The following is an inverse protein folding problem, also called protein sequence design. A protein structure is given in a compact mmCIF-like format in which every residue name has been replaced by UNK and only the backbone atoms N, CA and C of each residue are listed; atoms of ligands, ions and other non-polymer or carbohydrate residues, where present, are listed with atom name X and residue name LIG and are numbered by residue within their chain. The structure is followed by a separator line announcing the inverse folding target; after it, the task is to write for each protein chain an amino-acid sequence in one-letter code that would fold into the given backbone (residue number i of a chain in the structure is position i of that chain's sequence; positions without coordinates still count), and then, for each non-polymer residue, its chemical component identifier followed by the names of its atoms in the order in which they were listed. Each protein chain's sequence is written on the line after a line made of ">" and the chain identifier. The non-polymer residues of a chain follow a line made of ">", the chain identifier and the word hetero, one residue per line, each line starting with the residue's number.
data_IF_861836099810
#
_entry.id   IF_861836099810
#
_cell.length_a   1.000
_cell.length_b   1.000
_cell.length_c   1.000
_cell.angle_alpha   90.00
_cell.angle_beta   90.00
_cell.angle_gamma   90.00
#
_symmetry.space_group_name_H-M   'P 1'
#
loop_
_entity.id
_entity.type
_entity.pdbx_description
1 polymer ?
#
# COMPACT_ATOMS: atom_id res chain seq x y z
N UNK A 1 5.56 -8.14 9.46
CA UNK A 1 4.61 -7.01 9.18
C UNK A 1 4.73 -6.02 8.39
N UNK A 2 6.47 -5.16 7.85
CA UNK A 2 6.49 -4.53 7.00
C UNK A 2 6.20 -4.58 5.60
N UNK A 3 6.92 -5.76 5.14
CA UNK A 3 6.90 -6.37 4.19
C UNK A 3 5.32 -6.55 3.01
N UNK A 4 4.56 -7.22 4.23
CA UNK A 4 3.17 -7.29 4.12
C UNK A 4 2.62 -5.70 3.71
N UNK A 5 2.57 -5.33 4.58
CA UNK A 5 2.17 -3.88 4.67
C UNK A 5 2.98 -2.58 3.66
N UNK A 6 4.08 -3.14 2.12
CA UNK A 6 4.27 -2.88 1.66
C UNK A 6 3.82 -3.26 0.47
N UNK A 7 3.52 -5.06 0.30
CA UNK A 7 2.50 -5.39 -0.73
C UNK A 7 1.51 -4.65 -0.97
N UNK A 8 0.75 -4.64 0.30
CA UNK A 8 -0.70 -4.08 0.57
C UNK A 8 -1.00 -2.88 -0.12
N UNK A 9 0.14 -1.94 0.22
CA UNK A 9 0.20 -0.51 -0.10
C UNK A 9 0.31 -0.79 -1.02
N UNK A 10 0.76 -1.05 -2.08
CA UNK A 10 1.85 -1.37 -3.51
C UNK A 10 0.11 -1.99 -4.66
N UNK A 11 -0.67 -2.68 -3.56
CA UNK A 11 -1.75 -3.24 -4.40
C UNK A 11 -2.99 -1.80 -4.14
N UNK A 12 -3.27 -1.42 -2.70
CA UNK A 12 -4.20 -0.84 -3.06
C UNK A 12 -3.92 0.88 -3.65
N UNK A 13 -2.88 1.30 -3.59
CA UNK A 13 -2.42 2.23 -5.21
C UNK A 13 -2.87 2.07 -6.34
N UNK A 14 -2.58 0.52 -6.81
CA UNK A 14 -2.65 -0.04 -8.07
C UNK A 14 -4.12 0.26 -8.33
N UNK A 15 -4.74 -0.13 -7.46
CA UNK A 15 -6.30 -0.27 -7.59
C UNK A 15 -7.27 0.67 -6.89
N UNK A 16 -6.49 1.77 -6.78
CA UNK A 16 -7.02 3.25 -6.54
C UNK A 16 -7.96 2.94 -4.94
N UNK A 17 -7.20 2.18 -4.02
CA UNK A 17 -8.36 2.23 -3.36
C UNK A 17 -8.13 2.34 -1.49
N UNK A 18 -8.25 3.46 -1.61
CA UNK A 18 -8.05 3.98 -0.42
C UNK A 18 -9.43 3.96 0.54
N UNK A 19 -8.91 3.68 2.32
CA UNK A 19 -9.89 3.08 3.14
C UNK A 19 -10.35 4.45 3.63
N UNK A 20 -10.36 5.59 3.48
CA UNK A 20 -10.63 7.03 3.66
C UNK A 20 -9.74 7.90 2.93
N UNK A 21 -10.33 9.29 3.03
CA UNK A 21 -9.64 10.50 2.23
C UNK A 21 -9.48 11.36 3.38
N UNK A 22 -8.59 12.10 3.16
CA UNK A 22 -8.13 13.49 4.25
C UNK A 22 -8.19 14.82 3.36
N UNK A 23 -9.09 16.00 3.63
CA UNK A 23 -9.17 17.02 2.80
C UNK A 23 -8.26 18.09 3.59
N UNK A 24 -6.89 18.59 3.41
CA UNK A 24 -6.08 19.15 4.35
C UNK A 24 -7.11 20.56 4.61
N UNK A 25 -7.19 21.27 3.79
CA UNK A 25 -7.69 22.64 3.60
C UNK A 25 -8.27 22.99 4.44
N UNK A 26 -9.76 21.67 5.09
CA UNK A 26 -10.73 21.49 5.33
C UNK A 26 -10.44 20.57 6.73
N UNK A 27 -9.35 20.29 7.39
CA UNK A 27 -9.18 19.24 8.27
C UNK A 27 -10.58 18.09 8.12
N UNK A 28 -10.60 17.47 7.27
CA UNK A 28 -11.87 16.26 7.39
C UNK A 28 -11.58 15.22 6.71
N UNK A 29 -11.70 14.25 7.31
CA UNK A 29 -11.66 12.44 7.16
C UNK A 29 -13.40 12.52 6.47
N UNK A 30 -13.04 11.81 4.83
CA UNK A 30 -13.85 11.16 4.43
C UNK A 30 -14.00 9.69 3.72
N UNK A 31 -15.14 9.23 3.65
CA UNK A 31 -14.61 7.74 3.61
C UNK A 31 -15.17 7.71 1.72
N UNK A 32 -15.91 9.16 1.32
CA UNK A 32 -16.17 8.96 0.34
C UNK A 32 -15.62 10.29 -0.80
N UNK A 33 -15.80 10.17 -2.14
CA UNK A 33 -15.19 11.39 -2.55
C UNK A 33 -16.13 12.71 -2.30
N UNK A 34 -15.85 13.93 -1.88
CA UNK A 34 -16.45 15.05 -1.46
C UNK A 34 -16.42 16.06 -2.69
N UNK A 35 -17.40 15.68 -3.97
CA UNK A 35 -17.71 16.48 -5.05
C UNK A 35 -17.69 18.46 -4.68
N UNK A 36 -16.67 18.60 -4.22
CA UNK A 36 -16.43 20.02 -3.93
C UNK A 36 -15.07 20.52 -4.16
N UNK A 37 -15.45 21.39 -5.34
CA UNK A 37 -14.02 21.67 -6.00
C UNK A 37 -12.76 22.98 -5.23
N UNK A 38 -14.30 23.41 -4.43
CA UNK A 38 -13.55 24.40 -3.09
C UNK A 38 -12.30 23.61 -2.25
N UNK A 39 -12.50 22.74 -2.07
CA UNK A 39 -12.00 21.71 -1.00
C UNK A 39 -10.18 21.29 -1.10
N UNK A 40 -10.17 21.17 -2.35
CA UNK A 40 -8.61 20.95 -3.16
C UNK A 40 -8.17 19.54 -2.98
N UNK A 41 -7.38 18.93 -3.43
CA UNK A 41 -7.53 17.38 -4.11
C UNK A 41 -7.61 16.76 -2.42
N UNK A 42 -8.21 15.25 -2.22
CA UNK A 42 -7.83 14.87 -1.57
C UNK A 42 -6.43 13.73 -1.28
N UNK A 43 -6.23 14.03 -0.59
CA UNK A 43 -4.85 13.06 0.34
C UNK A 43 -5.19 11.95 0.41
N UNK A 44 -5.25 10.66 -0.44
CA UNK A 44 -5.70 8.79 -0.04
C UNK A 44 -5.07 8.36 0.23
N UNK A 45 -3.07 8.58 0.45
CA UNK A 45 -1.53 8.06 0.92
C UNK A 45 -2.22 7.69 2.10
N UNK A 46 -2.73 8.42 3.47
CA UNK A 46 -2.87 7.66 4.61
C UNK A 46 -4.09 6.63 4.63
N UNK A 47 -5.21 6.47 3.73
CA UNK A 47 -6.19 5.95 3.47
C UNK A 47 -5.90 4.38 2.68
N UNK A 48 -4.89 4.22 2.06
CA UNK A 48 -3.72 3.12 1.55
C UNK A 48 -3.02 2.68 2.66
N UNK A 49 -2.26 3.37 3.36
CA UNK A 49 -1.71 3.27 4.77
C UNK A 49 -2.63 2.33 5.30
N UNK A 50 -3.67 2.56 5.65
CA UNK A 50 -4.61 2.04 6.97
C UNK A 50 -5.27 0.58 6.10
N UNK A 51 -5.50 0.85 5.07
CA UNK A 51 -6.37 -0.84 4.10
C UNK A 51 -5.38 -1.48 3.90
N UNK A 52 -3.92 -1.20 3.76
CA UNK A 52 -3.15 -2.37 3.79
C UNK A 52 -2.34 -3.02 4.95
N UNK A 53 -2.45 -1.75 6.24
CA UNK A 53 -2.04 -2.04 7.57
C UNK A 53 -2.83 -3.25 8.28
N UNK A 54 -4.27 -3.21 7.83
CA UNK A 54 -5.37 -4.22 8.55
C UNK A 54 -4.97 -5.76 8.01
N UNK A 55 -4.56 -5.96 6.68
CA UNK A 55 -4.42 -7.43 6.54
C UNK A 55 -2.61 -7.52 7.43
N UNK A 56 -1.82 -6.96 7.04
CA UNK A 56 -0.74 -7.15 7.31
C UNK A 56 -0.14 -7.51 8.45
N UNK A 57 -1.34 -6.63 9.76
CA UNK A 57 -1.23 -7.18 11.06
C UNK A 57 -1.53 -8.33 11.33
N UNK A 58 -2.92 -9.14 10.58
CA UNK A 58 -3.56 -10.21 10.16
C UNK A 58 -2.37 -11.19 10.10
N UNK A 59 -1.76 -11.20 8.62
CA UNK A 59 -0.81 -12.11 8.02
C UNK A 59 0.69 -12.30 9.24
N UNK A 60 1.06 -10.78 9.50
CA UNK A 60 1.91 -11.13 10.81
C UNK A 60 2.01 -11.76 11.69
N UNK A 61 0.63 -11.50 12.77
CA UNK A 61 0.03 -12.76 13.62
C UNK A 61 -0.08 -14.02 13.54
N UNK A 62 -0.67 -14.49 12.42
CA UNK A 62 -0.83 -15.48 12.20
C UNK A 62 0.50 -16.48 11.66
N UNK A 63 1.55 -15.53 10.68
CA UNK A 63 2.57 -15.97 10.11
C UNK A 63 3.52 -16.43 11.71
N UNK A 64 3.60 -15.80 12.77
CA UNK A 64 4.23 -15.71 13.94
C UNK A 64 3.87 -17.09 14.45
N UNK A 65 2.14 -17.14 14.63
CA UNK A 65 2.15 -18.28 15.36
C UNK A 65 1.87 -19.39 14.47
N UNK A 66 1.84 -19.29 13.33
CA UNK A 66 1.79 -20.78 12.35
C UNK A 66 3.75 -21.19 11.38
N UNK A 67 4.52 -20.57 11.93
CA UNK A 67 6.08 -20.82 10.54
C UNK A 67 6.71 -21.26 11.84
N UNK A 68 7.42 -22.48 11.75
CA UNK A 68 8.45 -22.92 12.45
C UNK A 68 9.56 -21.56 12.16
N UNK A 69 10.14 -21.52 13.57
CA UNK A 69 12.05 -20.95 13.41
C UNK A 69 12.53 -20.89 11.80
N UNK A 70 12.81 -22.16 12.08
CA UNK A 70 13.71 -22.74 10.71
C UNK A 70 13.43 -22.39 9.10
N UNK A 71 12.11 -22.22 9.12
CA UNK A 71 11.50 -21.94 7.66
C UNK A 71 11.58 -20.27 7.49
N UNK A 72 11.55 -19.68 8.68
CA UNK A 72 11.79 -17.75 8.73
C UNK A 72 13.04 -17.86 8.73
N UNK A 73 14.22 -18.84 8.90
CA UNK A 73 15.89 -18.49 8.60
C UNK A 73 15.90 -18.61 7.54
N UNK A 74 14.97 -19.22 6.75
CA UNK A 74 15.39 -19.44 5.22
C UNK A 74 14.98 -18.74 4.53
N UNK A 75 13.82 -17.95 4.55
CA UNK A 75 12.51 -17.29 3.80
C UNK A 75 13.23 -15.80 3.72
N UNK A 76 14.03 -15.19 4.97
CA UNK A 76 14.27 -14.38 5.20
C UNK A 76 15.60 -13.29 4.24
N UNK A 77 16.35 -14.20 3.74
CA UNK A 77 17.23 -13.68 2.73
C UNK A 77 15.88 -13.21 1.37
N UNK A 78 15.44 -14.32 0.90
CA UNK A 78 14.62 -13.98 -0.04
C UNK A 78 13.61 -12.90 0.12
N UNK A 79 13.26 -12.63 1.31
CA UNK A 79 12.02 -11.76 1.66
C UNK A 79 12.80 -10.31 1.61
N UNK A 80 14.09 -10.07 1.67
CA UNK A 80 14.60 -8.68 1.44
C UNK A 80 14.98 -8.12 0.00
N UNK A 81 14.46 -9.31 -1.00
CA UNK A 81 14.54 -8.99 -2.47
C UNK A 81 12.74 -8.00 -2.84
N UNK A 82 11.85 -8.32 -2.10
CA UNK A 82 10.18 -7.77 -1.89
C UNK A 82 10.41 -6.29 -2.02
N UNK A 83 11.03 -5.52 -1.16
CA UNK A 83 11.04 -4.10 -1.42
C UNK A 83 11.63 -3.54 -3.29
N UNK A 84 12.73 -4.43 -3.54
CA UNK A 84 13.20 -3.90 -5.44
C UNK A 84 12.58 -4.48 -5.82
N UNK A 85 11.34 -5.87 -5.88
CA UNK A 85 10.28 -6.13 -6.31
C UNK A 85 9.38 -5.29 -6.79
N UNK A 86 8.87 -4.57 -5.33
CA UNK A 86 7.78 -3.40 -5.53
C UNK A 86 8.33 -2.47 -6.25
N UNK A 87 9.64 -2.01 -6.07
CA UNK A 87 10.16 -0.55 -7.02
C UNK A 87 10.07 -1.09 -8.40
N UNK A 88 10.71 -2.28 -8.50
CA UNK A 88 10.56 -2.59 -10.15
C UNK A 88 9.60 -2.51 -10.50
N UNK A 89 8.54 -3.12 -9.93
CA UNK A 89 7.11 -3.06 -10.57
C UNK A 89 6.04 -1.59 -10.50
N UNK A 90 6.53 -0.62 -9.61
CA UNK A 90 6.23 0.85 -9.86
C UNK A 90 6.94 1.66 -10.77
N UNK A 91 8.17 1.16 -11.29
CA UNK A 91 9.12 1.84 -12.16
C UNK A 91 8.70 1.00 -13.53
N UNK A 92 8.09 0.32 -13.64
CA UNK A 92 7.65 -0.69 -15.19
C UNK A 92 6.55 0.16 -15.33
N UNK A 93 5.22 0.13 -14.49
CA UNK A 93 3.85 1.34 -14.52
C UNK A 93 3.88 2.42 -14.74
N UNK A 94 5.16 3.16 -14.30
CA UNK A 94 5.45 4.46 -14.16
C UNK A 94 5.90 5.05 -15.98
N UNK A 95 6.84 3.58 -16.24
CA UNK A 95 7.02 3.75 -18.01
C UNK A 95 5.97 3.61 -18.56
N UNK A 96 5.10 2.24 -18.26
CA UNK A 96 4.37 2.30 -19.51
C UNK A 96 2.97 3.76 -19.36
N UNK A 97 3.12 4.41 -18.41
CA UNK A 97 2.04 5.85 -18.49
C UNK A 97 2.49 6.55 -19.25
N UNK A 98 3.91 6.81 -19.39
CA UNK A 98 4.53 7.85 -19.95
C UNK A 98 4.81 7.57 -21.66
N UNK A 99 5.48 5.81 -22.12
CA UNK A 99 5.22 5.34 -23.24
C UNK A 99 3.65 5.81 -24.20
N UNK A 100 2.61 5.35 -22.91
CA UNK A 100 1.42 5.73 -23.82
C UNK A 100 0.55 7.42 -23.38
N UNK A 101 1.39 8.14 -23.42
CA UNK A 101 0.61 9.40 -23.38
C UNK A 101 1.09 9.87 -24.83
N UNK A 102 2.07 9.46 -25.44
CA UNK A 102 2.42 9.98 -26.58
C UNK A 102 1.78 9.19 -27.87
#
# INVERSE_FOLDING_TARGET
>A
FSIFCGLGYAVAVYVNYPLFRYYPLVDRFSLTDIANRTLGPAMTWYGWIAIAALPAVVLAVVGKLALPSRLIDKLTPLLWLVPFAILAAGWVREKSWLVGAG
#
